data_IF_534432337779
#
_entry.id   IF_534432337779
#
_cell.length_a   1.000
_cell.length_b   1.000
_cell.length_c   1.000
_cell.angle_alpha   90.00
_cell.angle_beta   90.00
_cell.angle_gamma   90.00
#
_symmetry.space_group_name_H-M   'P 1'
#
loop_
_entity.id
_entity.type
_entity.pdbx_description
1 polymer ?
#
# COMPACT_ATOMS: atom_id res chain seq x y z
N UNK A 1 -4.39 24.88 -18.83
CA UNK A 1 -3.84 24.40 -17.57
C UNK A 1 -4.76 25.41 -16.77
N UNK A 2 -5.83 27.00 -17.04
CA UNK A 2 -6.06 27.36 -16.55
C UNK A 2 -7.80 26.59 -16.19
N UNK A 3 -8.12 25.53 -16.98
CA UNK A 3 -9.19 24.87 -16.72
C UNK A 3 -9.43 23.56 -15.73
N UNK A 4 -7.52 23.28 -15.47
CA UNK A 4 -7.60 22.35 -14.31
C UNK A 4 -7.00 22.86 -13.12
N UNK A 5 -6.73 24.28 -13.10
CA UNK A 5 -6.88 25.07 -12.07
C UNK A 5 -8.09 25.11 -11.37
N UNK A 6 -8.93 25.75 -12.34
CA UNK A 6 -10.74 25.91 -11.71
C UNK A 6 -11.13 25.43 -10.76
N UNK A 7 -11.16 23.50 -11.46
CA UNK A 7 -11.16 22.80 -10.38
C UNK A 7 -11.33 22.52 -9.06
N UNK A 8 -10.00 23.25 -8.62
CA UNK A 8 -9.69 23.66 -6.91
C UNK A 8 -10.90 24.27 -6.76
N UNK A 9 -11.19 24.91 -7.08
CA UNK A 9 -12.42 26.48 -6.30
C UNK A 9 -13.62 25.83 -6.83
N UNK A 10 -13.55 24.45 -7.70
CA UNK A 10 -15.19 23.75 -7.53
C UNK A 10 -15.11 22.40 -6.42
N UNK A 11 -13.97 21.82 -6.34
CA UNK A 11 -14.25 21.13 -5.45
C UNK A 11 -13.00 21.04 -4.43
N UNK A 12 -13.48 21.55 -3.44
CA UNK A 12 -12.76 22.01 -2.51
C UNK A 12 -12.02 21.07 -1.11
N UNK A 13 -12.38 19.46 -1.42
CA UNK A 13 -11.37 18.66 -1.16
C UNK A 13 -9.92 18.14 -1.83
N UNK A 14 -10.05 18.67 -2.43
CA UNK A 14 -9.00 18.52 -3.53
C UNK A 14 -7.88 19.41 -2.85
N UNK A 15 -6.74 19.08 -2.98
CA UNK A 15 -5.37 20.17 -2.40
C UNK A 15 -4.75 20.46 -3.71
N UNK A 16 -4.35 21.56 -3.70
CA UNK A 16 -3.08 21.92 -4.88
C UNK A 16 -1.83 21.14 -4.31
N UNK A 17 -1.63 21.01 -2.82
CA UNK A 17 -0.26 20.64 -2.73
C UNK A 17 0.05 18.83 -3.25
N UNK A 18 0.49 18.22 -3.52
CA UNK A 18 1.59 16.80 -3.09
C UNK A 18 1.73 16.02 -2.13
N UNK A 19 1.78 17.14 -0.86
CA UNK A 19 2.60 17.28 0.62
C UNK A 19 2.16 15.70 1.44
N UNK A 20 0.84 14.91 0.51
CA UNK A 20 0.56 13.60 1.10
C UNK A 20 1.33 12.75 0.11
N UNK A 21 1.13 12.91 -1.02
CA UNK A 21 2.07 11.99 -1.89
C UNK A 21 3.53 12.05 -1.30
N UNK A 22 4.24 12.98 -1.00
CA UNK A 22 5.42 13.34 -1.04
C UNK A 22 5.47 12.58 0.66
N UNK A 23 5.14 13.14 1.32
CA UNK A 23 4.60 12.25 3.04
C UNK A 23 4.96 10.70 3.09
N UNK A 24 4.09 10.35 1.95
CA UNK A 24 4.05 9.09 1.78
C UNK A 24 5.06 7.94 1.13
N UNK A 25 5.51 8.74 0.08
CA UNK A 25 7.07 7.75 -0.69
C UNK A 25 8.11 8.37 0.50
N UNK A 26 8.27 9.24 1.25
CA UNK A 26 9.35 9.48 1.74
C UNK A 26 10.14 8.40 2.89
N UNK A 27 9.26 7.75 3.07
CA UNK A 27 10.17 6.58 4.36
C UNK A 27 10.66 5.52 3.00
N UNK A 28 10.23 5.68 1.97
CA UNK A 28 10.39 4.81 0.42
C UNK A 28 12.00 5.38 0.17
N UNK A 29 11.89 6.32 -0.15
CA UNK A 29 12.76 6.91 -0.40
C UNK A 29 14.24 7.20 0.78
N UNK A 30 13.90 7.17 2.12
CA UNK A 30 14.84 6.73 3.21
C UNK A 30 15.68 5.40 2.88
N UNK A 31 14.31 4.78 2.79
CA UNK A 31 14.57 3.32 3.24
C UNK A 31 15.74 2.52 1.98
N UNK A 32 14.97 2.76 1.18
CA UNK A 32 16.43 2.41 -0.27
C UNK A 32 17.45 2.09 0.00
N UNK A 33 18.16 2.91 0.59
CA UNK A 33 19.86 3.16 1.06
C UNK A 33 20.10 1.71 1.72
N UNK A 34 18.87 1.31 2.61
CA UNK A 34 19.05 0.27 3.22
C UNK A 34 18.40 -0.91 3.25
N UNK A 35 17.66 -1.21 1.92
CA UNK A 35 17.37 -2.44 1.53
C UNK A 35 18.25 -2.92 0.02
N UNK A 36 18.55 -3.94 0.26
CA UNK A 36 19.53 -4.90 -0.11
C UNK A 36 19.35 -5.14 -1.75
N UNK A 37 18.03 -5.59 -1.26
CA UNK A 37 17.51 -5.80 -3.34
C UNK A 37 16.63 -4.59 -4.11
N UNK A 38 17.17 -3.22 -3.91
CA UNK A 38 16.42 -1.89 -4.27
C UNK A 38 17.52 -1.85 -5.55
N UNK A 39 18.23 -2.42 -5.51
CA UNK A 39 19.42 -2.35 -6.96
C UNK A 39 18.86 -2.62 -8.29
N UNK A 40 18.26 -3.46 -8.42
CA UNK A 40 17.44 -4.02 -9.83
C UNK A 40 16.70 -3.94 -9.74
N UNK A 41 15.89 -3.36 -11.36
CA UNK A 41 14.30 -3.53 -11.72
C UNK A 41 13.30 -4.27 -11.07
N UNK A 42 13.67 -5.56 -11.37
CA UNK A 42 13.12 -7.02 -10.17
C UNK A 42 12.90 -6.80 -8.82
N UNK A 43 14.31 -6.02 -8.29
CA UNK A 43 13.64 -5.94 -6.58
C UNK A 43 13.24 -4.64 -6.31
N UNK A 44 13.09 -3.32 -7.68
CA UNK A 44 12.22 -2.17 -7.26
C UNK A 44 10.66 -2.78 -7.70
N UNK A 45 10.50 -3.77 -8.42
CA UNK A 45 9.12 -4.10 -8.36
C UNK A 45 8.30 -4.57 -7.57
N UNK A 46 9.20 -5.54 -7.05
CA UNK A 46 9.02 -6.56 -5.49
C UNK A 46 8.41 -5.44 -4.20
N UNK A 47 10.07 -4.70 -4.20
CA UNK A 47 9.34 -3.60 -3.49
C UNK A 47 8.31 -2.89 -3.25
N UNK A 48 8.52 -2.28 -4.94
CA UNK A 48 7.01 -1.34 -4.76
C UNK A 48 5.37 -2.36 -4.83
N UNK A 49 5.73 -3.29 -5.12
CA UNK A 49 4.30 -3.91 -4.62
C UNK A 49 3.94 -4.51 -2.88
N UNK A 50 4.73 -4.62 -2.54
CA UNK A 50 5.14 -4.95 -0.86
C UNK A 50 4.91 -3.22 0.06
N UNK A 51 5.38 -2.38 -0.78
CA UNK A 51 5.05 -0.85 0.10
C UNK A 51 3.15 -0.67 -0.35
N UNK A 52 3.15 -1.22 -1.64
CA UNK A 52 1.51 -0.94 -2.04
C UNK A 52 0.46 -1.86 -1.09
N UNK A 53 1.20 -2.92 -0.24
CA UNK A 53 0.34 -3.67 0.46
C UNK A 53 0.52 -3.32 1.91
N UNK A 54 1.30 -2.30 2.42
CA UNK A 54 1.30 -1.78 3.29
C UNK A 54 0.92 -0.59 3.65
N UNK A 55 0.50 0.46 2.66
CA UNK A 55 0.32 1.33 3.00
C UNK A 55 -1.00 1.00 2.81
N UNK A 56 -1.61 0.58 2.05
CA UNK A 56 -3.11 0.29 1.84
C UNK A 56 -3.83 -0.58 3.08
N UNK A 57 -2.96 -1.31 4.05
CA UNK A 57 -3.12 -1.65 5.30
C UNK A 57 -3.42 -0.63 6.27
N UNK A 58 -2.36 0.05 5.92
CA UNK A 58 -2.22 1.53 7.25
C UNK A 58 -3.41 2.03 6.44
N UNK A 59 -4.20 2.45 5.49
CA UNK A 59 -5.12 3.15 4.99
C UNK A 59 -6.19 2.13 5.64
N UNK A 60 -6.47 1.23 5.77
CA UNK A 60 -7.76 0.33 5.91
C UNK A 60 -7.71 0.40 7.65
N UNK A 61 -6.73 0.64 8.55
CA UNK A 61 -6.87 0.58 9.79
C UNK A 61 -5.85 -0.83 10.28
N UNK A 62 -5.62 -1.23 9.23
CA UNK A 62 -4.95 -2.92 9.79
C UNK A 62 -3.09 -2.48 10.35
N UNK A 63 -2.88 -2.89 10.96
CA UNK A 63 -1.58 -3.33 12.29
C UNK A 63 -0.89 -3.81 10.42
N UNK A 64 0.08 -3.30 9.81
CA UNK A 64 1.07 -4.20 8.67
C UNK A 64 1.52 -5.35 8.88
N UNK A 65 2.30 -5.56 9.76
CA UNK A 65 3.08 -6.46 10.47
C UNK A 65 2.20 -7.75 10.38
N UNK A 66 1.36 -7.78 11.66
CA UNK A 66 0.11 -8.81 11.68
C UNK A 66 -0.61 -9.22 10.31
N UNK A 67 -0.94 -8.09 9.63
CA UNK A 67 -1.84 -8.31 7.85
C UNK A 67 -0.85 -9.46 7.59
N UNK A 68 0.81 -8.53 7.16
CA UNK A 68 1.91 -9.66 6.58
C UNK A 68 1.19 -11.24 7.13
N UNK A 69 1.58 -10.97 8.45
CA UNK A 69 2.04 -12.14 8.86
C UNK A 69 0.99 -13.40 8.40
N UNK A 70 -0.25 -12.80 8.87
CA UNK A 70 -1.45 -14.13 7.96
C UNK A 70 -1.73 -13.96 6.59
N UNK A 71 -1.18 -13.10 5.74
CA UNK A 71 -1.54 -13.07 4.39
C UNK A 71 -0.03 -14.28 3.63
N UNK A 72 1.22 -14.09 4.30
CA UNK A 72 2.13 -14.98 4.27
C UNK A 72 1.54 -16.83 4.70
N UNK A 73 0.91 -16.84 5.93
CA UNK A 73 0.87 -17.92 6.16
C UNK A 73 -0.42 -18.72 5.89
N UNK A 74 -1.71 -17.78 5.36
CA UNK A 74 -2.80 -18.27 4.20
C UNK A 74 -2.34 -18.32 2.74
N UNK A 75 -1.52 -17.83 2.32
CA UNK A 75 -1.91 -17.47 0.53
C UNK A 75 -1.43 -18.68 0.09
N UNK A 76 -0.47 -19.65 0.68
CA UNK A 76 -0.04 -20.86 -0.01
C UNK A 76 -1.22 -21.95 0.15
N UNK A 77 -2.30 -21.72 1.16
CA UNK A 77 -3.15 -22.50 1.26
C UNK A 77 -4.53 -21.84 0.12
N UNK A 78 -4.62 -20.77 -0.35
CA UNK A 78 -5.46 -20.21 -1.52
C UNK A 78 -5.16 -21.07 -3.20
N UNK A 79 -6.52 -21.41 -3.46
CA UNK A 79 -6.29 -22.30 -4.39
C UNK A 79 -7.59 -21.33 -5.39
N UNK A 80 -8.64 -20.50 -5.19
CA UNK A 80 -9.35 -20.07 -6.07
C UNK A 80 -9.18 -18.19 -5.84
N UNK A 81 -10.11 -17.95 -6.79
CA UNK A 81 -9.98 -16.11 -7.01
C UNK A 81 -10.80 -15.64 -5.47
N UNK A 82 -11.59 -16.38 -5.27
CA UNK A 82 -12.00 -16.00 -3.54
C UNK A 82 -11.85 -15.57 -2.67
N UNK A 83 -10.56 -16.94 -2.08
CA UNK A 83 -9.36 -17.01 -1.54
C UNK A 83 -8.58 -15.94 -1.24
N UNK A 84 -7.90 -15.61 -2.77
CA UNK A 84 -7.31 -14.27 -2.56
C UNK A 84 -7.89 -13.05 -2.65
N UNK A 85 -9.25 -12.63 -2.94
CA UNK A 85 -9.87 -11.86 -2.38
C UNK A 85 -10.07 -11.46 -0.92
N UNK A 86 -10.29 -12.74 -0.38
CA UNK A 86 -10.14 -13.01 1.08
C UNK A 86 -9.09 -12.14 1.60
N UNK A 87 -7.68 -12.35 1.28
CA UNK A 87 -6.58 -12.23 1.29
C UNK A 87 -5.70 -10.52 1.69
N UNK A 88 -7.31 -9.98 0.61
CA UNK A 88 -6.72 -8.20 0.50
C UNK A 88 -7.18 -7.34 1.88
N UNK A 89 -6.27 -6.53 1.75
CA UNK A 89 -5.83 -5.84 3.32
C UNK A 89 -7.26 -5.08 3.36
N UNK A 90 -8.55 -5.39 3.40
CA UNK A 90 -9.63 -4.86 3.64
C UNK A 90 -9.95 -4.07 5.14
N UNK A 91 -10.97 -3.31 5.57
CA UNK A 91 -11.24 -3.17 6.80
C UNK A 91 -11.53 -3.93 7.59
N UNK A 92 -12.50 -5.09 7.11
CA UNK A 92 -13.54 -6.46 7.66
C UNK A 92 -11.81 -7.13 7.61
N UNK A 93 -11.21 -6.98 7.38
CA UNK A 93 -9.67 -8.24 7.81
C UNK A 93 -9.56 -8.63 8.45
N UNK A 94 -9.18 -10.25 8.51
CA UNK A 94 -9.78 -10.87 9.72
C UNK A 94 -8.32 -11.07 10.29
N UNK A 95 -7.45 -10.52 11.47
CA UNK A 95 -6.03 -10.72 12.08
C UNK A 95 -5.71 -11.80 12.99
N UNK A 96 -6.98 -12.35 13.33
CA UNK A 96 -7.17 -13.42 13.77
C UNK A 96 -6.87 -14.75 13.23
N UNK A 97 -6.17 -15.60 13.65
CA UNK A 97 -5.86 -17.49 13.30
C UNK A 97 -6.95 -18.19 13.66
N UNK A 98 -7.70 -17.97 13.88
CA UNK A 98 -8.91 -18.51 14.55
C UNK A 98 -9.97 -18.83 13.53
#
# INVERSE_FOLDING_TARGET
QWEYLGVYLEQGYLKPDNNAAENAIRPFVVGRKNWLFAGSPRGAEASALFFSLIETAKANGLEPFAYLKVLFERLPLATCREDYQALLPTPDFNLSND
#
